data_IF_961146282818
#
_entry.id   IF_961146282818
#
_cell.length_a   1.000
_cell.length_b   1.000
_cell.length_c   1.000
_cell.angle_alpha   90.00
_cell.angle_beta   90.00
_cell.angle_gamma   90.00
#
_symmetry.space_group_name_H-M   'P 1'
#
loop_
_entity.id
_entity.type
_entity.pdbx_description
1 polymer ?
#
# COMPACT_ATOMS: atom_id res chain seq x y z
N UNK A 1 -4.11 13.72 14.59
CA UNK A 1 -5.58 13.51 14.72
C UNK A 1 -5.37 12.99 16.13
N UNK A 2 -6.39 13.95 16.80
CA UNK A 2 -6.36 13.03 18.27
C UNK A 2 -7.75 12.02 18.09
N UNK A 3 -7.17 10.76 18.97
CA UNK A 3 -7.79 9.76 19.05
C UNK A 3 -9.77 9.85 18.96
N UNK A 4 -10.48 9.41 18.25
CA UNK A 4 -12.02 9.05 18.21
C UNK A 4 -11.23 7.86 19.36
N UNK A 5 -12.37 7.49 20.41
CA UNK A 5 -12.82 6.46 20.80
C UNK A 5 -13.54 5.65 20.14
N UNK A 6 -13.16 4.71 19.18
CA UNK A 6 -14.44 3.59 18.91
C UNK A 6 -15.30 2.80 19.82
N UNK A 7 -16.50 3.05 19.59
CA UNK A 7 -17.32 2.49 20.86
C UNK A 7 -17.62 1.19 20.16
N UNK A 8 -17.16 0.33 18.83
CA UNK A 8 -17.08 -0.98 18.57
C UNK A 8 -16.22 -1.32 17.13
N UNK A 9 -16.27 -2.65 17.45
CA UNK A 9 -15.24 -3.32 16.01
C UNK A 9 -15.94 -2.36 14.41
N UNK A 10 -16.52 -2.94 14.42
CA UNK A 10 -17.22 -2.16 13.58
C UNK A 10 -17.18 -0.62 13.10
N UNK A 11 -17.13 -0.04 14.14
CA UNK A 11 -16.32 1.75 14.15
C UNK A 11 -14.80 1.90 13.57
N UNK A 12 -14.60 0.72 14.75
CA UNK A 12 -13.21 0.38 14.01
C UNK A 12 -12.42 0.52 12.55
N UNK A 13 -13.88 -0.47 11.77
CA UNK A 13 -13.40 -1.20 10.40
C UNK A 13 -13.89 0.18 9.89
N UNK A 14 -14.97 1.03 9.92
CA UNK A 14 -15.33 2.16 9.54
C UNK A 14 -14.71 3.22 9.34
N UNK A 15 -13.94 3.46 10.72
CA UNK A 15 -12.70 4.90 10.44
C UNK A 15 -11.79 4.38 10.13
N UNK A 16 -11.03 3.10 9.90
CA UNK A 16 -9.71 2.48 9.02
C UNK A 16 -10.08 2.31 7.58
N UNK A 17 -9.53 3.49 6.71
CA UNK A 17 -9.85 4.11 5.74
C UNK A 17 -8.95 3.17 4.81
N UNK A 18 -8.10 2.33 5.09
CA UNK A 18 -6.85 1.90 4.44
C UNK A 18 -6.76 0.33 5.35
N UNK A 19 -7.49 -0.73 5.51
CA UNK A 19 -7.34 -1.85 6.18
C UNK A 19 -6.43 -2.65 5.36
N UNK A 20 -6.63 -2.51 3.95
CA UNK A 20 -5.70 -2.73 2.80
C UNK A 20 -5.19 -1.72 2.28
N UNK A 21 -4.31 -1.80 1.35
CA UNK A 21 -3.59 -0.83 0.46
C UNK A 21 -3.04 -1.46 -0.70
N UNK A 22 -3.64 -0.82 -1.47
CA UNK A 22 -2.81 -1.84 -2.98
C UNK A 22 -1.96 -0.58 -3.58
N UNK A 23 -1.09 -0.91 -4.18
CA UNK A 23 -0.15 0.25 -4.94
C UNK A 23 -0.02 -0.43 -6.57
N UNK A 24 -0.46 0.01 -7.52
CA UNK A 24 -0.19 -0.20 -9.10
C UNK A 24 1.03 0.53 -9.56
N UNK A 25 2.05 0.40 -10.31
CA UNK A 25 2.59 1.11 -10.94
C UNK A 25 2.87 0.36 -12.17
N UNK A 26 2.37 1.15 -13.09
CA UNK A 26 2.79 0.67 -14.41
C UNK A 26 4.30 0.92 -14.67
N UNK A 27 4.72 -0.30 -15.43
CA UNK A 27 5.74 0.15 -15.85
C UNK A 27 6.00 1.08 -17.57
N UNK A 28 4.88 1.54 -17.96
CA UNK A 28 4.33 2.58 -19.22
C UNK A 28 3.51 3.39 -18.64
N UNK A 29 3.46 4.52 -19.61
CA UNK A 29 2.39 5.69 -19.38
C UNK A 29 1.03 4.81 -19.75
N UNK A 30 0.85 4.15 -21.12
CA UNK A 30 -0.20 3.00 -21.42
C UNK A 30 -0.85 2.33 -20.49
N UNK A 31 -0.25 2.36 -19.53
CA UNK A 31 -0.70 1.50 -18.36
C UNK A 31 -1.70 1.71 -17.00
N UNK A 32 -0.97 3.35 -16.76
CA UNK A 32 -1.95 4.12 -15.76
C UNK A 32 -3.65 4.06 -16.27
N UNK A 33 -3.88 4.75 -17.61
CA UNK A 33 -5.43 4.41 -18.00
C UNK A 33 -5.78 3.40 -17.74
N UNK A 34 -5.14 2.26 -18.43
CA UNK A 34 -5.58 0.43 -17.82
C UNK A 34 -6.09 -0.13 -17.03
N UNK A 35 -4.98 1.02 -15.24
CA UNK A 35 -5.38 0.29 -14.31
C UNK A 35 -6.41 1.00 -13.91
N UNK A 36 -6.60 2.53 -13.84
CA UNK A 36 -7.63 2.87 -13.66
C UNK A 36 -8.80 2.73 -14.18
N UNK A 37 -8.63 1.71 -15.54
CA UNK A 37 -10.33 1.50 -16.00
C UNK A 37 -10.52 -0.03 -15.30
N UNK A 38 -9.67 -0.34 -15.23
CA UNK A 38 -9.80 -1.66 -14.60
C UNK A 38 -10.23 -1.51 -12.77
N UNK A 39 -9.96 -0.68 -11.88
CA UNK A 39 -10.77 0.19 -10.71
C UNK A 39 -11.85 0.43 -10.70
N UNK A 40 -12.02 1.32 -11.81
CA UNK A 40 -13.45 1.96 -11.86
C UNK A 40 -14.49 0.99 -12.75
N UNK A 41 -14.18 -0.16 -13.32
CA UNK A 41 -15.15 -1.19 -13.67
C UNK A 41 -14.93 -2.51 -12.33
N UNK A 42 -14.31 -2.41 -11.40
CA UNK A 42 -14.21 -3.76 -10.97
C UNK A 42 -14.36 -3.83 -9.79
N UNK A 43 -14.81 -2.42 -9.17
CA UNK A 43 -14.89 -2.18 -7.83
C UNK A 43 -15.92 -0.76 -7.76
N UNK A 44 -16.96 -0.86 -6.24
CA UNK A 44 -17.70 -0.09 -6.28
C UNK A 44 -16.93 1.48 -5.59
N UNK A 45 -16.53 2.77 -6.60
CA UNK A 45 -16.03 3.38 -6.24
C UNK A 45 -16.36 4.44 -5.56
N UNK A 46 -15.91 4.67 -4.13
CA UNK A 46 -16.10 5.68 -3.22
C UNK A 46 -15.86 7.24 -3.15
N UNK A 47 -14.48 7.55 -3.28
CA UNK A 47 -13.77 8.38 -3.31
C UNK A 47 -12.12 8.19 -4.13
N UNK A 48 -11.92 9.43 -4.69
CA UNK A 48 -10.45 9.73 -5.91
C UNK A 48 -9.85 10.97 -4.99
N UNK A 49 -8.99 10.88 -4.63
CA UNK A 49 -7.96 11.90 -3.90
C UNK A 49 -6.61 11.93 -4.97
N UNK A 50 -6.47 12.72 -5.49
CA UNK A 50 -5.54 13.09 -6.68
C UNK A 50 -4.16 14.12 -5.97
N UNK A 51 -3.14 13.83 -6.04
CA UNK A 51 -1.62 13.93 -4.71
C UNK A 51 -1.14 15.10 -6.55
N UNK A 52 -1.29 16.19 -6.22
CA UNK A 52 -0.39 16.67 -7.44
C UNK A 52 1.03 17.19 -7.39
N UNK A 53 1.50 16.97 -8.24
CA UNK A 53 2.96 17.93 -8.29
C UNK A 53 3.12 18.70 -8.03
N UNK A 54 2.35 19.90 -8.05
CA UNK A 54 2.35 20.70 -8.03
C UNK A 54 2.17 21.48 -6.39
N UNK A 55 1.76 20.75 -5.79
CA UNK A 55 1.79 20.62 -3.83
C UNK A 55 2.82 21.64 -3.46
N UNK A 56 3.02 23.08 -2.41
CA UNK A 56 3.47 23.46 -1.86
C UNK A 56 3.68 22.46 -0.50
N UNK A 57 5.33 21.71 -0.72
CA UNK A 57 5.67 21.28 0.75
C UNK A 57 6.24 21.67 2.07
N UNK A 58 6.18 23.30 1.58
CA UNK A 58 6.70 24.39 2.59
C UNK A 58 8.24 23.91 2.99
N UNK A 59 8.82 23.71 1.82
CA UNK A 59 10.28 23.05 2.75
C UNK A 59 11.46 24.17 2.40
N UNK A 60 12.29 24.40 2.28
CA UNK A 60 13.38 25.69 2.69
C UNK A 60 13.84 25.64 1.02
N UNK A 61 14.18 24.52 0.43
CA UNK A 61 14.22 24.33 -1.58
C UNK A 61 13.01 24.27 -1.77
N UNK A 62 12.79 25.11 -3.11
CA UNK A 62 11.81 24.99 -3.70
C UNK A 62 11.94 24.04 -4.48
N UNK A 63 11.24 23.26 -4.79
CA UNK A 63 10.97 21.96 -6.13
C UNK A 63 11.14 22.06 -7.61
N UNK A 64 12.22 21.67 -8.39
CA UNK A 64 12.18 22.18 -9.57
C UNK A 64 11.30 20.79 -10.41
N UNK A 65 11.29 19.62 -9.84
CA UNK A 65 10.79 18.51 -10.45
C UNK A 65 9.68 18.30 -9.95
N UNK A 66 9.18 18.89 -8.84
CA UNK A 66 7.46 19.20 -7.89
C UNK A 66 7.30 18.15 -6.64
N UNK A 67 6.48 17.62 -6.19
CA UNK A 67 6.06 17.18 -5.62
C UNK A 67 5.11 15.70 -5.68
N UNK A 68 5.67 14.99 -5.08
CA UNK A 68 5.07 13.36 -5.28
C UNK A 68 3.85 13.00 -5.71
N UNK A 69 3.53 12.78 -7.16
CA UNK A 69 2.08 12.87 -7.82
C UNK A 69 1.44 11.18 -7.39
N UNK A 70 0.44 11.00 -7.43
CA UNK A 70 -0.77 9.84 -7.47
C UNK A 70 -2.06 10.08 -7.09
N UNK A 71 -2.88 9.07 -7.72
CA UNK A 71 -4.21 9.28 -7.55
C UNK A 71 -4.55 7.81 -6.58
N UNK A 72 -5.56 8.23 -5.96
CA UNK A 72 -5.66 7.38 -4.46
C UNK A 72 -6.99 6.86 -4.88
N UNK A 73 -7.52 5.35 -4.92
CA UNK A 73 -8.83 5.25 -5.24
C UNK A 73 -9.30 4.60 -4.00
N UNK A 74 -10.24 5.26 -3.34
CA UNK A 74 -10.68 4.75 -2.28
C UNK A 74 -12.04 3.39 -2.86
N UNK A 75 -12.17 2.32 -2.80
CA UNK A 75 -13.06 1.54 -3.51
C UNK A 75 -13.71 0.22 -2.24
N UNK A 76 -15.07 0.04 -3.05
CA UNK A 76 -15.45 -1.20 -1.91
C UNK A 76 -15.27 -2.39 -2.63
N UNK A 77 -15.63 -3.97 -2.32
CA UNK A 77 -15.39 -5.20 -3.21
C UNK A 77 -16.45 -5.11 -3.49
N UNK A 78 -17.07 -5.22 -3.96
CA UNK A 78 -18.76 -5.57 -4.52
C UNK A 78 -19.26 -7.08 -3.77
N UNK A 79 -20.37 -6.98 -3.63
CA UNK A 79 -20.93 -8.16 -2.73
C UNK A 79 -21.20 -9.33 -3.16
N UNK A 80 -20.99 -9.19 -4.99
CA UNK A 80 -21.94 -9.65 -5.67
C UNK A 80 -20.75 -10.55 -6.28
N UNK A 81 -19.34 -10.65 -6.17
CA UNK A 81 -18.24 -11.00 -6.25
C UNK A 81 -17.67 -12.33 -5.58
N UNK A 82 -17.19 -13.30 -6.33
CA UNK A 82 -16.59 -14.21 -5.71
C UNK A 82 -15.82 -14.28 -4.25
N UNK A 83 -15.39 -12.74 -3.89
CA UNK A 83 -14.85 -12.64 -2.73
C UNK A 83 -15.55 -12.04 -1.69
N UNK A 84 -16.80 -13.32 -1.35
CA UNK A 84 -17.80 -12.99 -0.12
C UNK A 84 -17.16 -12.47 0.85
N UNK A 85 -16.16 -13.02 1.63
CA UNK A 85 -15.46 -12.62 2.58
C UNK A 85 -15.33 -11.52 3.00
N UNK A 86 -15.05 -10.48 1.72
CA UNK A 86 -14.35 -9.20 1.86
C UNK A 86 -15.53 -7.97 1.34
N UNK A 87 -16.27 -8.82 1.00
CA UNK A 87 -17.71 -8.06 0.25
C UNK A 87 -18.05 -6.80 1.24
N UNK A 88 -17.56 -5.15 0.81
CA UNK A 88 -18.09 -3.90 1.47
C UNK A 88 -16.67 -3.69 2.46
N UNK A 89 -16.03 -4.13 2.06
CA UNK A 89 -14.48 -3.84 3.27
C UNK A 89 -13.92 -2.57 1.76
N UNK A 90 -14.00 -1.31 2.70
CA UNK A 90 -13.02 -0.05 2.20
C UNK A 90 -11.56 -0.14 1.84
N UNK A 91 -11.01 -0.27 0.60
CA UNK A 91 -9.49 -0.48 0.01
C UNK A 91 -9.17 0.40 -0.62
N UNK A 92 -7.75 1.10 -0.30
CA UNK A 92 -7.18 2.14 -1.03
C UNK A 92 -6.06 1.41 -2.08
N UNK A 93 -6.99 1.76 -3.25
CA UNK A 93 -5.99 1.67 -4.31
C UNK A 93 -4.72 2.77 -5.39
N UNK A 94 -3.67 2.96 -4.65
CA UNK A 94 -2.77 3.73 -5.56
C UNK A 94 -2.70 3.43 -6.83
N UNK A 95 -2.59 4.68 -7.54
CA UNK A 95 -2.22 4.43 -9.09
C UNK A 95 -1.01 5.52 -9.04
N UNK A 96 0.34 5.38 -9.62
CA UNK A 96 1.04 6.24 -9.71
C UNK A 96 1.93 5.34 -10.68
N UNK A 97 2.94 6.65 -11.67
CA UNK A 97 3.96 5.99 -12.31
C UNK A 97 5.12 5.24 -11.96
N UNK A 98 6.11 4.48 -12.43
CA UNK A 98 7.04 4.30 -12.26
C UNK A 98 8.27 5.16 -11.88
N UNK A 99 7.94 6.62 -12.39
CA UNK A 99 9.26 7.35 -11.75
C UNK A 99 8.34 7.85 -10.29
N UNK A 100 7.43 7.83 -10.08
CA UNK A 100 6.77 8.19 -8.77
C UNK A 100 7.11 7.27 -7.77
N UNK A 101 7.06 6.41 -8.51
CA UNK A 101 7.19 5.35 -7.31
C UNK A 101 8.88 5.20 -6.99
N UNK A 102 9.57 5.35 -7.51
CA UNK A 102 10.95 5.86 -7.44
C UNK A 102 10.79 7.03 -6.35
N UNK A 103 11.08 7.63 -6.93
CA UNK A 103 11.23 9.28 -6.22
C UNK A 103 10.76 8.79 -4.73
N UNK A 104 8.92 8.17 -4.36
CA UNK A 104 8.85 8.05 -3.36
C UNK A 104 9.68 6.99 -2.34
N UNK A 105 10.33 6.36 -3.16
CA UNK A 105 11.23 5.28 -2.21
C UNK A 105 11.88 5.89 -1.76
N UNK A 106 12.67 7.27 -2.00
CA UNK A 106 13.41 8.37 -0.82
C UNK A 106 12.60 9.18 -0.50
N UNK A 107 11.85 10.11 -0.91
CA UNK A 107 10.86 11.31 -0.36
C UNK A 107 9.99 10.95 0.71
N UNK A 108 9.52 9.23 0.25
CA UNK A 108 8.33 8.93 1.96
C UNK A 108 8.45 9.14 3.24
N UNK A 109 10.15 8.69 3.86
CA UNK A 109 10.48 9.06 4.66
C UNK A 109 11.43 9.76 5.58
N UNK A 110 11.71 10.56 4.21
CA UNK A 110 12.76 12.22 4.45
C UNK A 110 11.27 13.48 4.49
N UNK A 111 10.65 13.20 3.26
CA UNK A 111 9.75 14.79 3.73
C UNK A 111 8.56 14.46 3.42
N UNK A 112 7.73 13.14 3.68
CA UNK A 112 6.34 13.35 3.78
C UNK A 112 6.16 12.22 5.51
N UNK A 113 6.97 11.56 5.81
CA UNK A 113 7.11 11.34 7.17
C UNK A 113 7.62 11.73 8.07
N UNK A 114 8.30 13.00 7.61
CA UNK A 114 9.80 13.59 8.57
C UNK A 114 10.65 12.73 9.54
N UNK A 115 10.32 11.35 9.70
CA UNK A 115 11.28 10.31 9.88
C UNK A 115 12.66 10.30 10.17
N UNK A 116 13.31 11.01 9.37
CA UNK A 116 14.81 12.14 9.39
C UNK A 116 14.96 12.89 10.13
N UNK A 117 14.24 13.56 10.76
CA UNK A 117 14.42 14.95 11.29
C UNK A 117 14.17 16.10 10.31
N UNK A 118 15.17 17.39 10.75
CA UNK A 118 15.38 18.23 9.96
C UNK A 118 16.47 18.49 8.61
N UNK A 119 15.96 17.99 8.08
CA UNK A 119 16.76 18.08 6.29
C UNK A 119 17.37 19.44 5.72
N UNK A 120 18.47 19.27 5.57
CA UNK A 120 19.17 20.70 4.70
C UNK A 120 18.75 20.93 3.58
N UNK A 121 19.23 21.89 3.47
CA UNK A 121 18.59 22.56 1.67
C UNK A 121 19.28 21.71 1.07
N UNK A 122 20.92 21.38 0.94
CA UNK A 122 21.28 20.18 0.65
C UNK A 122 20.84 19.16 0.23
N UNK A 123 20.15 18.44 1.57
CA UNK A 123 19.63 17.02 1.33
C UNK A 123 18.10 17.14 0.70
N UNK A 124 17.16 18.56 0.92
CA UNK A 124 16.08 19.08 0.20
C UNK A 124 16.34 18.88 -1.74
N UNK A 125 17.21 19.72 -1.71
CA UNK A 125 17.96 19.56 -3.03
C UNK A 125 18.39 18.45 -3.50
N UNK A 126 19.27 17.45 -3.46
CA UNK A 126 19.34 15.87 -3.97
C UNK A 126 17.95 15.01 -4.05
N UNK A 127 17.30 14.78 -2.84
CA UNK A 127 15.59 14.35 -3.14
C UNK A 127 14.94 15.30 -4.26
N UNK A 128 14.72 15.98 -4.75
CA UNK A 128 14.16 16.84 -6.05
C UNK A 128 15.39 16.21 -6.79
N UNK A 129 16.42 16.84 -6.92
CA UNK A 129 17.35 15.76 -8.13
C UNK A 129 17.05 14.08 -8.37
N UNK A 130 16.42 13.73 -7.06
CA UNK A 130 16.43 12.29 -7.60
C UNK A 130 14.99 12.20 -7.90
N UNK A 131 14.43 13.20 -8.01
CA UNK A 131 12.77 13.25 -9.03
C UNK A 131 12.95 13.08 -10.13
N UNK A 132 13.58 14.57 -10.41
CA UNK A 132 14.25 14.57 -12.07
C UNK A 132 14.87 13.15 -12.81
N UNK A 133 15.91 12.73 -11.99
CA UNK A 133 16.32 11.63 -12.74
C UNK A 133 15.63 10.33 -12.81
N UNK A 134 14.20 10.21 -11.78
CA UNK A 134 13.01 9.32 -11.83
C UNK A 134 12.53 9.44 -13.00
N UNK A 135 11.86 10.80 -13.96
CA UNK A 135 11.40 11.53 -14.64
C UNK A 135 12.04 10.88 -15.68
N UNK A 136 13.27 11.34 -15.86
CA UNK A 136 14.11 11.29 -16.88
C UNK A 136 14.41 9.66 -17.56
N UNK A 137 14.63 8.99 -16.50
CA UNK A 137 14.48 7.29 -16.92
C UNK A 137 13.14 7.25 -17.43
N UNK A 138 12.40 7.29 -16.96
CA UNK A 138 10.52 7.26 -17.33
C UNK A 138 10.46 7.66 -18.67
N UNK A 139 10.68 8.73 -18.91
CA UNK A 139 10.61 9.59 -20.79
C UNK A 139 11.47 8.67 -21.49
N UNK A 140 12.50 7.99 -21.10
CA UNK A 140 12.96 7.18 -21.96
C UNK A 140 12.48 5.77 -22.35
N UNK A 141 11.95 4.78 -20.85
CA UNK A 141 10.99 3.88 -20.84
C UNK A 141 9.84 4.14 -21.94
N UNK A 142 8.98 5.11 -21.63
CA UNK A 142 7.83 5.75 -22.40
C UNK A 142 8.17 5.96 -24.09
N UNK A 143 9.81 6.46 -24.42
CA UNK A 143 9.68 6.29 -25.67
C UNK A 143 10.02 5.30 -26.28
N UNK A 144 10.43 4.06 -25.57
CA UNK A 144 10.55 2.67 -26.25
C UNK A 144 9.42 1.75 -25.89
N UNK A 145 8.84 2.35 -25.26
CA UNK A 145 7.44 1.61 -24.57
C UNK A 145 6.63 0.16 -26.10
N UNK A 146 6.79 0.89 -27.04
CA UNK A 146 5.92 0.16 -28.36
C UNK A 146 6.89 -0.74 -28.96
N UNK A 147 8.04 -0.67 -28.46
CA UNK A 147 9.56 -1.95 -28.45
C UNK A 147 9.71 -2.97 -27.72
N UNK A 148 9.40 -2.30 -26.46
CA UNK A 148 9.57 -2.97 -25.13
C UNK A 148 8.28 -4.37 -24.57
N UNK A 149 7.06 -3.73 -25.19
CA UNK A 149 6.13 -4.30 -24.81
C UNK A 149 5.65 -5.30 -26.16
N UNK A 150 6.36 -5.56 -27.35
CA UNK A 150 6.21 -6.71 -28.41
C UNK A 150 6.65 -7.88 -28.08
N UNK A 151 7.55 -8.03 -26.83
CA UNK A 151 7.65 -9.39 -25.93
C UNK A 151 8.01 -8.82 -24.28
N UNK A 152 6.94 -9.09 -24.12
CA UNK A 152 6.53 -8.05 -22.48
C UNK A 152 7.60 -9.56 -21.90
N UNK A 153 8.57 -8.83 -20.97
CA UNK A 153 8.82 -9.69 -19.74
C UNK A 153 8.17 -9.34 -18.94
N UNK A 154 6.76 -9.89 -18.68
CA UNK A 154 6.51 -10.26 -17.42
C UNK A 154 7.36 -11.08 -16.98
N UNK A 155 7.18 -10.50 -15.42
CA UNK A 155 8.52 -11.05 -14.00
C UNK A 155 7.88 -12.47 -13.54
N UNK A 156 9.06 -13.24 -13.65
CA UNK A 156 8.48 -14.83 -13.11
C UNK A 156 7.50 -15.09 -11.70
N UNK A 157 7.30 -13.74 -10.80
CA UNK A 157 6.36 -13.68 -9.79
C UNK A 157 4.46 -13.45 -10.30
N UNK A 158 4.78 -12.73 -11.31
CA UNK A 158 3.31 -12.37 -11.93
C UNK A 158 2.99 -13.31 -12.81
N UNK A 159 3.59 -13.97 -13.66
CA UNK A 159 3.60 -15.51 -14.38
C UNK A 159 3.12 -16.36 -13.48
N UNK A 160 3.66 -16.42 -12.07
CA UNK A 160 3.14 -17.57 -11.06
C UNK A 160 1.80 -16.71 -10.56
N UNK A 161 1.70 -15.74 -10.28
CA UNK A 161 0.43 -15.25 -9.77
C UNK A 161 -0.74 -15.40 -10.47
N UNK A 162 -0.67 -15.60 -12.13
CA UNK A 162 -1.49 -15.44 -13.08
C UNK A 162 -1.98 -16.83 -12.92
N UNK A 163 -1.57 -17.70 -12.63
CA UNK A 163 -1.87 -19.20 -12.21
C UNK A 163 -2.42 -19.47 -11.28
N UNK A 164 -2.76 -18.72 -10.60
CA UNK A 164 -2.74 -18.44 -8.93
C UNK A 164 -4.52 -18.00 -8.43
N UNK A 165 -5.37 -18.60 -8.65
CA UNK A 165 -6.52 -18.20 -8.57
C UNK A 165 -6.75 -18.39 -6.87
N UNK A 166 -5.79 -18.63 -6.28
CA UNK A 166 -5.79 -19.06 -5.00
C UNK A 166 -5.12 -18.46 -3.91
N UNK A 167 -6.14 -17.49 -3.78
CA UNK A 167 -5.43 -15.87 -2.92
C UNK A 167 -4.19 -16.29 -1.59
N UNK A 168 -4.86 -17.34 -0.96
CA UNK A 168 -3.89 -17.86 0.24
C UNK A 168 -2.57 -18.40 -0.04
N UNK A 169 -2.21 -18.59 -1.42
CA UNK A 169 -0.55 -18.62 -2.06
C UNK A 169 0.07 -17.63 -2.23
N UNK A 170 -0.75 -16.62 -2.51
CA UNK A 170 -0.12 -14.73 -3.30
C UNK A 170 -0.28 -14.16 -1.84
N UNK A 171 -1.15 -14.57 -0.75
CA UNK A 171 -0.80 -13.90 0.54
C UNK A 171 0.35 -14.45 1.33
N UNK A 172 0.72 -15.43 0.86
CA UNK A 172 2.23 -16.22 1.35
C UNK A 172 3.42 -15.39 0.49
N UNK A 173 3.19 -15.33 -0.35
CA UNK A 173 3.68 -14.64 -1.13
C UNK A 173 4.32 -13.25 -1.69
N UNK A 174 3.48 -12.81 -0.58
CA UNK A 174 3.55 -11.46 -0.42
C UNK A 174 4.65 -10.90 0.61
N UNK A 175 5.73 -10.20 0.63
CA UNK A 175 6.66 -9.81 1.38
C UNK A 175 5.84 -8.72 2.64
N UNK A 176 6.32 -9.58 4.05
CA UNK A 176 6.12 -8.67 5.06
C UNK A 176 6.10 -7.67 5.50
N UNK A 177 5.37 -6.50 5.51
CA UNK A 177 5.07 -5.23 5.51
C UNK A 177 5.67 -4.89 7.26
N UNK A 178 7.02 -4.11 7.39
CA UNK A 178 7.33 -4.08 8.79
C UNK A 178 6.30 -2.71 9.29
N UNK A 179 5.85 -2.89 10.31
CA UNK A 179 4.88 -2.15 11.48
C UNK A 179 5.76 -1.52 12.53
N UNK A 180 5.79 -0.28 13.00
CA UNK A 180 6.86 0.34 14.37
C UNK A 180 6.73 -0.34 15.26
N UNK A 181 5.47 -1.37 15.60
CA UNK A 181 5.09 -1.73 16.90
C UNK A 181 5.47 -2.99 17.34
N UNK A 182 6.24 -4.07 16.27
CA UNK A 182 6.53 -5.02 17.07
C UNK A 182 5.66 -6.13 15.66
N UNK A 183 6.21 -7.25 15.70
CA UNK A 183 6.21 -7.95 14.14
C UNK A 183 4.60 -8.86 14.68
N UNK A 184 3.37 -8.46 13.82
CA UNK A 184 2.49 -9.60 13.86
C UNK A 184 2.31 -10.12 12.11
N UNK A 185 2.93 -11.33 12.18
CA UNK A 185 3.12 -11.58 10.29
C UNK A 185 1.30 -11.99 9.75
N UNK A 186 1.27 -11.64 8.63
CA UNK A 186 0.39 -11.27 7.80
C UNK A 186 -0.50 -12.49 8.20
N UNK A 187 0.10 -13.86 8.23
CA UNK A 187 -0.05 -15.30 8.02
C UNK A 187 -1.15 -15.38 9.79
N UNK A 188 -0.37 -14.94 10.76
CA UNK A 188 -1.45 -14.78 12.08
C UNK A 188 -2.79 -13.99 12.08
N UNK A 189 -2.40 -12.92 11.45
CA UNK A 189 -3.87 -12.24 11.85
C UNK A 189 -4.61 -13.01 9.97
N UNK A 190 -4.17 -13.40 9.78
CA UNK A 190 -4.95 -14.56 8.16
C UNK A 190 -5.52 -16.08 9.57
N UNK A 191 -4.70 -16.11 9.63
CA UNK A 191 -5.21 -17.58 10.56
C UNK A 191 -6.09 -17.12 11.99
N UNK A 192 -6.46 -15.92 12.54
CA UNK A 192 -7.10 -15.29 13.72
C UNK A 192 -8.20 -14.57 12.82
N UNK A 193 -8.16 -14.76 11.39
CA UNK A 193 -9.69 -14.34 11.08
C UNK A 193 -10.10 -16.15 9.93
N UNK A 194 -9.44 -16.84 9.80
CA UNK A 194 -10.17 -17.93 9.22
C UNK A 194 -10.43 -18.97 10.77
N UNK A 195 -10.04 -18.62 11.85
CA UNK A 195 -10.68 -19.23 13.45
C UNK A 195 -11.93 -18.33 13.51
N UNK A 196 -11.95 -16.82 13.41
CA UNK A 196 -13.05 -16.30 13.71
C UNK A 196 -14.33 -16.81 12.76
N UNK A 197 -14.05 -17.12 11.68
CA UNK A 197 -15.19 -17.85 10.37
C UNK A 197 -15.62 -18.63 11.11
N UNK A 198 -14.60 -20.00 11.18
CA UNK A 198 -14.88 -21.05 11.82
C UNK A 198 -15.36 -21.66 13.06
N UNK A 199 -15.40 -20.59 14.30
CA UNK A 199 -15.93 -20.91 15.36
C UNK A 199 -16.47 -19.62 16.06
N UNK A 200 -16.50 -18.62 14.97
CA UNK A 200 -17.59 -17.73 15.62
C UNK A 200 -17.20 -17.12 17.41
N UNK A 201 -16.61 -15.96 17.61
CA UNK A 201 -15.82 -15.83 19.01
C UNK A 201 -16.89 -14.86 19.59
N UNK A 202 -17.62 -15.16 21.02
CA UNK A 202 -18.65 -14.50 21.63
C UNK A 202 -18.75 -13.48 22.06
N UNK A 203 -17.56 -12.88 21.93
CA UNK A 203 -17.19 -11.41 22.15
C UNK A 203 -16.53 -10.59 21.62
N UNK A 204 -16.28 -9.21 21.35
CA UNK A 204 -14.95 -8.14 21.34
C UNK A 204 -14.10 -8.25 22.27
N UNK A 205 -14.41 -8.57 23.33
CA UNK A 205 -13.29 -8.79 24.63
C UNK A 205 -12.84 -9.96 24.18
N UNK A 206 -13.14 -10.63 23.30
CA UNK A 206 -12.41 -12.61 23.72
C UNK A 206 -11.43 -12.35 22.40
N UNK A 207 -11.69 -11.60 21.36
CA UNK A 207 -10.56 -11.08 20.21
C UNK A 207 -9.82 -10.12 20.77
N UNK A 208 -9.81 -9.43 21.60
CA UNK A 208 -8.70 -8.35 22.28
C UNK A 208 -7.48 -9.10 22.88
N UNK A 209 -8.58 -10.20 23.65
CA UNK A 209 -7.27 -10.70 24.66
C UNK A 209 -6.62 -11.86 24.08
N UNK A 210 -7.66 -12.18 22.64
CA UNK A 210 -6.42 -13.33 22.33
C UNK A 210 -5.57 -12.44 21.09
N UNK A 211 -5.91 -11.42 20.79
CA UNK A 211 -4.69 -10.35 19.86
C UNK A 211 -3.44 -9.97 20.84
N UNK A 212 -4.30 -9.63 22.32
CA UNK A 212 -2.81 -9.38 23.01
C UNK A 212 -2.27 -10.42 23.46
N UNK A 213 -2.71 -11.65 23.77
CA UNK A 213 -1.96 -12.80 24.21
C UNK A 213 -0.87 -13.52 22.83
N UNK A 214 -1.42 -13.27 21.77
CA UNK A 214 -0.39 -13.68 20.56
C UNK A 214 0.50 -12.24 20.07
N UNK A 215 0.38 -10.72 19.98
CA UNK A 215 1.09 -10.10 20.25
C UNK A 215 2.37 -9.91 21.62
N UNK A 216 1.87 -10.79 22.48
CA UNK A 216 2.86 -10.77 24.10
C UNK A 216 4.01 -11.89 23.47
N UNK A 217 3.16 -13.26 22.97
CA UNK A 217 3.74 -14.29 22.41
C UNK A 217 5.09 -14.04 22.05
N UNK A 218 4.89 -13.23 20.65
CA UNK A 218 5.75 -12.87 19.74
C UNK A 218 6.96 -12.25 20.10
N UNK A 219 6.56 -10.73 21.16
CA UNK A 219 7.58 -10.11 21.47
C UNK A 219 8.54 -10.83 22.77
N UNK A 220 7.75 -12.13 23.08
CA UNK A 220 8.18 -13.14 24.11
C UNK A 220 10.11 -13.49 23.40
N UNK A 221 9.62 -14.31 22.74
CA UNK A 221 10.23 -14.72 20.79
C UNK A 221 11.43 -14.30 20.66
N UNK A 222 11.13 -12.58 20.47
CA UNK A 222 12.24 -11.91 19.91
C UNK A 222 13.03 -11.68 21.03
N UNK A 223 12.93 -11.43 22.31
CA UNK A 223 13.75 -11.22 22.84
C UNK A 223 14.17 -12.70 23.66
N UNK A 224 14.16 -14.12 23.75
CA UNK A 224 15.55 -15.27 23.74
C UNK A 224 15.99 -15.06 22.73
N UNK A 225 15.70 -14.91 21.30
CA UNK A 225 16.73 -15.21 20.02
C UNK A 225 17.76 -13.94 19.88
N UNK A 226 17.78 -13.06 20.40
CA UNK A 226 18.39 -11.87 20.36
C UNK A 226 19.54 -11.89 20.97
N UNK A 227 19.92 -12.81 21.74
CA UNK A 227 21.35 -12.95 22.81
C UNK A 227 22.64 -13.89 22.13
#
# INVERSE_FOLDING_TARGET
>A
MQGERYESLRDIFTGIHDLAGFRIVPDYPSGIPKAEGIITQQFDLVKVSKFSSQRDLSLNWKPIFGAFESANYRVKVSDARSLGPYGGILVEIQVLSLAESLFNKLAHDLIYKETAGELSIKDQNMIDISHGLSLCYWICLSSMEGKLEQNPKIPQAVQKAKKVADLPKLVQATPDSESLSGRIPVTTLVRLLENYQTYGLKSDNELRDQLKQVAGREAHWTIEMGE
#
